data_IF_919157224417
#
_entry.id   IF_919157224417
#
_cell.length_a   1.000
_cell.length_b   1.000
_cell.length_c   1.000
_cell.angle_alpha   90.00
_cell.angle_beta   90.00
_cell.angle_gamma   90.00
#
_symmetry.space_group_name_H-M   'P 1'
#
loop_
_entity.id
_entity.type
_entity.pdbx_description
1 polymer ?
#
# COMPACT_ATOMS: atom_id res chain seq x y z
N UNK A 1 1.29 8.34 -6.02
CA UNK A 1 1.85 8.89 -5.14
C UNK A 1 2.69 7.49 -4.48
N UNK A 2 3.64 7.53 -3.42
CA UNK A 2 4.28 6.40 -2.85
C UNK A 2 3.40 6.52 -1.38
N UNK A 3 3.93 4.90 -1.29
CA UNK A 3 3.30 4.98 0.87
C UNK A 3 4.49 3.77 1.21
N UNK A 4 5.01 4.34 2.24
CA UNK A 4 5.71 3.53 2.96
C UNK A 4 5.07 2.84 4.87
N UNK A 5 5.60 1.62 4.50
CA UNK A 5 5.63 0.71 5.78
C UNK A 5 7.00 0.43 6.04
N UNK A 6 7.13 0.50 7.59
CA UNK A 6 7.98 -0.25 8.04
C UNK A 6 7.42 -1.34 9.01
N UNK A 7 8.02 -2.91 8.63
CA UNK A 7 7.41 -4.05 9.35
C UNK A 7 8.70 -4.92 9.45
N UNK A 8 9.14 -5.55 10.80
CA UNK A 8 10.36 -6.08 11.07
C UNK A 8 11.61 -5.46 10.70
N UNK A 9 11.72 -4.51 11.04
CA UNK A 9 13.03 -3.81 10.38
C UNK A 9 13.45 -3.41 8.60
N UNK A 10 12.14 -3.95 7.87
CA UNK A 10 12.33 -3.64 6.57
C UNK A 10 11.12 -3.01 6.32
N UNK A 11 11.71 -1.71 5.18
CA UNK A 11 10.85 -1.06 4.48
C UNK A 11 10.16 -1.72 3.31
N UNK A 12 8.81 -1.20 3.41
CA UNK A 12 7.65 -1.93 2.35
C UNK A 12 7.58 -0.39 1.95
N UNK A 13 7.09 -0.04 -0.12
CA UNK A 13 6.88 0.80 -0.68
C UNK A 13 5.96 0.38 -1.50
N UNK A 14 4.56 0.72 -1.77
CA UNK A 14 3.79 1.34 -2.39
C UNK A 14 3.25 2.07 -3.33
N UNK A 15 2.82 1.91 -4.71
CA UNK A 15 2.46 3.06 -5.45
C UNK A 15 0.67 2.79 -5.43
N UNK A 16 0.65 4.20 -4.63
CA UNK A 16 -1.05 4.47 -4.55
C UNK A 16 -1.46 5.30 -6.14
N UNK A 17 -2.70 4.85 -6.20
CA UNK A 17 -3.51 5.48 -7.44
C UNK A 17 -4.70 5.35 -6.50
N UNK A 18 -5.30 7.06 -6.93
CA UNK A 18 -6.46 7.63 -6.67
C UNK A 18 -7.52 7.82 -8.04
N UNK A 19 -8.65 6.97 -7.88
CA UNK A 19 -9.07 7.33 -9.15
C UNK A 19 -10.82 7.05 -8.51
N UNK A 20 -11.90 8.06 -8.67
CA UNK A 20 -13.20 7.96 -8.49
C UNK A 20 -13.71 7.49 -7.45
N UNK A 21 -12.88 7.97 -6.11
CA UNK A 21 -13.07 8.02 -4.89
C UNK A 21 -12.56 6.18 -4.50
N UNK A 22 -11.48 5.38 -5.16
CA UNK A 22 -10.90 4.29 -5.02
C UNK A 22 -9.36 4.55 -4.99
N UNK A 23 -8.99 4.71 -3.41
CA UNK A 23 -7.45 3.99 -3.34
C UNK A 23 -7.37 2.67 -3.82
N UNK A 24 -6.28 2.58 -4.53
CA UNK A 24 -5.72 1.10 -5.04
C UNK A 24 -3.87 1.39 -4.85
N UNK A 25 -3.17 0.39 -4.46
CA UNK A 25 -1.61 0.57 -3.83
C UNK A 25 -1.57 -0.84 -4.25
N UNK A 26 -0.23 -0.79 -5.23
CA UNK A 26 0.31 -1.71 -6.12
C UNK A 26 2.02 -1.83 -5.31
N UNK A 27 2.07 -3.30 -5.06
CA UNK A 27 3.29 -3.29 -5.00
C UNK A 27 4.18 -3.63 -6.06
N UNK A 28 5.59 -3.66 -5.87
CA UNK A 28 7.05 -4.02 -7.16
C UNK A 28 6.77 -5.62 -7.09
N UNK A 29 5.71 -6.48 -6.20
CA UNK A 29 5.87 -7.63 -6.63
C UNK A 29 3.92 -8.06 -7.94
N UNK A 30 3.70 -6.98 -8.37
CA UNK A 30 2.64 -6.68 -9.15
C UNK A 30 1.11 -7.39 -8.48
N UNK A 31 1.28 -7.16 -7.10
CA UNK A 31 -0.09 -7.23 -6.55
C UNK A 31 -0.74 -6.00 -6.11
N UNK A 32 -2.01 -5.90 -6.30
CA UNK A 32 -3.07 -4.99 -6.04
C UNK A 32 -3.64 -4.90 -5.16
N UNK A 33 -4.08 -4.02 -4.36
CA UNK A 33 -5.57 -4.20 -3.47
C UNK A 33 -6.06 -2.82 -3.45
N UNK A 34 -7.52 -2.79 -3.39
CA UNK A 34 -8.18 -1.51 -3.58
C UNK A 34 -9.31 -1.45 -2.77
N UNK A 35 -9.86 0.03 -2.10
CA UNK A 35 -10.84 -0.14 -1.41
C UNK A 35 -11.52 1.85 -1.85
N UNK A 36 -12.55 1.80 -1.42
CA UNK A 36 -13.07 3.23 -1.61
C UNK A 36 -13.13 3.80 -0.34
N UNK A 37 -12.46 5.21 -0.25
CA UNK A 37 -11.95 6.28 0.27
C UNK A 37 -13.10 6.61 1.68
N UNK A 38 -14.21 6.48 1.37
CA UNK A 38 -15.34 6.32 2.40
C UNK A 38 -15.41 7.42 3.67
N UNK A 39 -14.73 8.63 3.17
CA UNK A 39 -14.78 9.70 4.22
C UNK A 39 -13.05 9.61 5.32
N UNK A 40 -12.14 8.61 4.74
CA UNK A 40 -10.90 8.50 5.13
C UNK A 40 -9.89 9.18 4.55
N UNK A 41 -8.76 9.07 5.15
CA UNK A 41 -7.82 9.72 4.24
C UNK A 41 -7.11 8.67 3.16
N UNK A 42 -6.58 9.29 2.27
CA UNK A 42 -6.54 8.41 0.91
C UNK A 42 -4.87 7.88 1.52
N UNK A 43 -4.05 8.83 2.43
CA UNK A 43 -2.59 8.12 2.92
C UNK A 43 -3.18 7.32 4.03
N UNK A 44 -3.82 7.09 4.83
CA UNK A 44 -4.41 6.21 5.95
C UNK A 44 -4.58 4.59 5.64
N UNK A 45 -5.72 5.12 3.89
CA UNK A 45 -5.86 4.10 3.80
C UNK A 45 -4.76 3.30 3.01
N UNK A 46 -3.96 4.07 2.35
CA UNK A 46 -3.17 3.21 1.36
C UNK A 46 -1.67 2.76 2.16
N UNK A 47 -1.40 2.92 3.59
CA UNK A 47 -0.70 2.64 4.44
C UNK A 47 -1.77 1.29 5.15
N UNK A 48 -2.48 1.35 5.26
CA UNK A 48 -3.70 0.30 5.90
C UNK A 48 -3.91 -0.91 4.82
N UNK A 49 -4.09 -0.59 3.63
CA UNK A 49 -3.66 -1.45 2.70
C UNK A 49 -2.32 -2.27 2.49
N UNK A 50 -1.19 -1.81 2.44
CA UNK A 50 0.33 -1.90 2.06
C UNK A 50 0.44 -2.85 3.29
N UNK A 51 0.43 -2.60 4.49
CA UNK A 51 0.14 -3.19 5.57
C UNK A 51 -0.30 -4.90 5.34
N UNK A 52 -1.87 -4.89 4.83
CA UNK A 52 -2.06 -6.10 4.66
C UNK A 52 -1.31 -6.65 3.86
N UNK A 53 -0.77 -6.14 2.72
CA UNK A 53 -0.42 -6.99 1.65
C UNK A 53 0.59 -7.38 2.15
N UNK A 54 1.70 -6.75 2.68
CA UNK A 54 3.11 -6.93 3.53
C UNK A 54 3.05 -8.41 4.49
N UNK A 55 1.84 -8.29 5.15
CA UNK A 55 1.41 -9.23 6.32
C UNK A 55 1.04 -10.36 5.42
N UNK A 56 0.53 -10.62 3.69
CA UNK A 56 -0.29 -11.70 3.25
C UNK A 56 1.21 -11.88 2.68
N UNK A 57 2.47 -11.54 2.23
CA UNK A 57 3.48 -11.76 1.93
C UNK A 57 3.24 -10.86 0.09
N UNK A 58 2.63 -10.28 -0.20
CA UNK A 58 1.94 -9.54 -1.53
C UNK A 58 3.11 -8.76 -1.73
N UNK A 59 3.98 -7.60 -1.39
CA UNK A 59 5.07 -6.83 -1.04
C UNK A 59 6.32 -7.33 -0.44
N UNK A 60 7.25 -6.97 -1.52
CA UNK A 60 8.95 -7.13 -0.96
C UNK A 60 9.61 -6.15 -0.61
N UNK A 61 10.30 -6.02 0.29
CA UNK A 61 10.97 -5.36 0.61
C UNK A 61 12.07 -4.25 0.02
N UNK A 62 11.57 -2.59 -0.03
CA UNK A 62 12.66 -1.87 -0.75
C UNK A 62 14.27 -2.55 -0.40
N UNK A 63 14.97 -3.06 -1.44
CA UNK A 63 16.31 -2.86 -1.59
C UNK A 63 17.07 -1.17 -1.47
N UNK A 64 17.91 -1.59 -0.06
CA UNK A 64 18.24 -0.81 0.17
C UNK A 64 19.27 0.20 -0.62
#
# INVERSE_FOLDING_TARGET
MEVEVEMDGQLYVGEVHESDGVVTVMTDGGYMEMTSIGGSSIESIARTLLLRMVRAGKARPKAA
#
